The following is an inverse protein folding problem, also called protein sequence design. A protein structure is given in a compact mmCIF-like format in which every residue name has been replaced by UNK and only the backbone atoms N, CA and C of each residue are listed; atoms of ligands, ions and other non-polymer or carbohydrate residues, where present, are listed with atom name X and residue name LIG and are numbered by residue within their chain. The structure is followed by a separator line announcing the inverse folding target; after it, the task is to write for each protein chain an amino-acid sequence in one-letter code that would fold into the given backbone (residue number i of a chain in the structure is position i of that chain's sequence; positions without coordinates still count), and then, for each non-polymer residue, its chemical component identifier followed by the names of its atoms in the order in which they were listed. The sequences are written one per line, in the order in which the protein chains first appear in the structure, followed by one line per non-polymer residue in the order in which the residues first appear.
data_IF_180407192599
#
_entry.id   IF_180407192599
#
_cell.length_a   1.000
_cell.length_b   1.000
_cell.length_c   1.000
_cell.angle_alpha   90.00
_cell.angle_beta   90.00
_cell.angle_gamma   90.00
#
_symmetry.space_group_name_H-M   'P 1'
#
loop_
_entity.id
_entity.type
_entity.pdbx_description
1 polymer ?
#
# COMPACT_ATOMS: atom_id res chain seq x y z
N UNK A 1 0.70 6.66 7.67
CA UNK A 1 1.19 5.62 6.80
C UNK A 1 1.09 6.49 5.07
N UNK A 2 1.18 7.76 4.59
CA UNK A 2 1.04 8.22 3.45
C UNK A 2 2.63 7.76 3.06
N UNK A 3 3.40 8.08 3.63
CA UNK A 3 4.90 7.55 3.69
C UNK A 3 5.03 6.07 2.87
N UNK A 4 4.50 5.22 3.62
CA UNK A 4 4.62 3.83 3.72
C UNK A 4 3.61 3.46 2.79
N UNK A 5 2.70 3.51 3.00
CA UNK A 5 1.78 3.27 1.78
C UNK A 5 1.83 3.00 0.33
N UNK A 6 2.56 4.41 -0.32
CA UNK A 6 2.71 4.25 -1.67
C UNK A 6 4.11 3.99 -1.89
N UNK A 7 5.24 3.70 -1.37
CA UNK A 7 6.42 2.65 -1.73
C UNK A 7 5.71 1.05 -0.97
N UNK A 8 4.46 0.76 -0.64
CA UNK A 8 4.17 -0.56 -0.22
C UNK A 8 2.96 -0.60 -1.74
N UNK A 9 2.61 0.21 -2.00
CA UNK A 9 1.70 -0.04 -3.22
C UNK A 9 2.31 0.03 -4.25
N UNK A 10 3.45 0.41 -4.70
CA UNK A 10 4.02 0.05 -5.74
C UNK A 10 5.37 -1.45 -5.44
N UNK A 11 5.52 -1.89 -4.40
CA UNK A 11 6.04 -2.98 -3.98
C UNK A 11 4.78 -4.25 -4.24
N UNK A 12 3.64 -4.09 -3.91
CA UNK A 12 2.69 -4.87 -4.62
C UNK A 12 2.38 -5.13 -5.85
N UNK A 13 2.53 -4.25 -6.48
CA UNK A 13 2.59 -4.15 -7.95
C UNK A 13 3.82 -5.35 -8.54
N UNK A 14 4.59 -4.79 -8.15
CA UNK A 14 6.25 -5.20 -8.03
C UNK A 14 5.84 -6.76 -8.13
N UNK A 15 5.44 -7.06 -7.10
CA UNK A 15 5.42 -8.51 -6.21
C UNK A 15 4.47 -9.67 -6.92
N UNK A 16 3.38 -8.35 -7.86
CA UNK A 16 2.41 -9.32 -8.58
C UNK A 16 2.58 -9.46 -9.74
N UNK A 17 3.67 -8.66 -10.32
CA UNK A 17 4.23 -8.89 -11.43
C UNK A 17 5.44 -9.94 -11.48
N UNK A 18 6.03 -9.69 -10.71
CA UNK A 18 7.07 -11.33 -9.93
C UNK A 18 6.22 -12.47 -10.79
N UNK A 19 5.33 -12.63 -9.39
CA UNK A 19 4.23 -13.48 -9.35
C UNK A 19 3.55 -14.34 -10.94
N UNK A 20 3.94 -13.15 -11.59
CA UNK A 20 2.90 -13.39 -13.41
C UNK A 20 3.61 -13.19 -14.37
N UNK A 21 4.78 -13.38 -14.09
CA UNK A 21 5.96 -13.51 -14.80
C UNK A 21 6.03 -14.53 -16.31
N UNK A 22 5.31 -15.10 -16.27
CA UNK A 22 5.38 -16.26 -17.22
C UNK A 22 4.34 -15.72 -18.27
N UNK A 23 3.18 -14.99 -17.71
CA UNK A 23 2.56 -14.39 -18.48
C UNK A 23 2.30 -12.96 -19.12
N UNK A 24 3.38 -12.26 -18.15
CA UNK A 24 3.49 -11.22 -18.37
C UNK A 24 4.89 -11.21 -19.43
N UNK A 25 5.63 -11.86 -19.66
CA UNK A 25 6.74 -11.91 -21.13
C UNK A 25 6.34 -12.32 -22.10
N UNK A 26 5.04 -12.79 -22.32
CA UNK A 26 4.32 -13.29 -23.66
C UNK A 26 2.96 -12.32 -23.63
N UNK A 27 2.41 -11.37 -23.15
CA UNK A 27 1.74 -10.67 -23.41
C UNK A 27 2.26 -9.08 -23.66
N UNK A 28 1.46 -8.57 -25.21
CA UNK A 28 1.79 -7.82 -25.78
C UNK A 28 1.52 -6.48 -25.28
N UNK A 29 0.44 -6.61 -24.81
CA UNK A 29 -0.59 -5.14 -24.32
C UNK A 29 -0.20 -4.80 -22.88
N UNK A 30 0.33 -3.83 -23.05
CA UNK A 30 0.86 -3.51 -21.31
C UNK A 30 -0.16 -2.60 -20.57
N UNK A 31 -1.12 -2.08 -21.18
CA UNK A 31 -2.33 -1.35 -20.37
C UNK A 31 -3.53 -1.59 -20.20
N UNK A 32 -3.88 -2.76 -21.26
CA UNK A 32 -4.90 -3.42 -21.02
C UNK A 32 -4.99 -4.99 -20.85
N UNK A 33 -4.08 -5.60 -20.71
CA UNK A 33 -3.75 -6.79 -20.28
C UNK A 33 -4.99 -7.50 -19.25
N UNK A 34 -5.01 -8.52 -19.24
CA UNK A 34 -5.98 -9.35 -18.63
C UNK A 34 -6.35 -9.63 -17.18
N UNK A 35 -4.46 -8.92 -16.79
CA UNK A 35 -4.75 -9.11 -15.04
C UNK A 35 -4.44 -7.97 -14.32
N UNK A 36 -4.90 -6.61 -15.28
CA UNK A 36 -4.81 -5.20 -14.91
C UNK A 36 -6.59 -5.04 -14.39
N UNK A 37 -7.53 -5.96 -14.44
CA UNK A 37 -8.84 -5.85 -14.15
C UNK A 37 -8.74 -6.17 -12.44
N UNK A 38 -7.95 -7.43 -12.86
CA UNK A 38 -8.09 -8.34 -11.29
C UNK A 38 -7.26 -7.64 -9.96
N UNK A 39 -6.07 -7.14 -10.21
CA UNK A 39 -5.08 -6.27 -9.90
C UNK A 39 -6.18 -4.59 -9.22
N UNK A 40 -6.57 -4.31 -10.11
CA UNK A 40 -7.45 -3.17 -10.23
C UNK A 40 -8.22 -3.07 -9.07
N UNK A 41 -9.06 -3.82 -8.71
CA UNK A 41 -9.90 -4.73 -7.90
C UNK A 41 -9.08 -4.76 -6.80
N UNK A 42 -8.61 -5.86 -6.43
CA UNK A 42 -7.68 -5.60 -5.34
C UNK A 42 -7.10 -4.54 -4.77
N UNK A 43 -6.49 -3.80 -5.71
CA UNK A 43 -5.46 -2.17 -4.93
C UNK A 43 -7.06 -1.29 -4.47
N UNK A 44 -7.96 -1.21 -5.22
CA UNK A 44 -9.19 -0.36 -5.21
C UNK A 44 -9.92 -0.66 -3.84
N UNK A 45 -9.61 -2.11 -3.67
CA UNK A 45 -11.22 -2.82 -2.69
C UNK A 45 -10.13 -3.19 -1.61
N UNK A 46 -9.62 -4.08 -1.55
CA UNK A 46 -8.41 -4.07 -0.35
C UNK A 46 -7.42 -3.97 -0.10
N UNK A 47 -6.54 -3.69 -0.96
CA UNK A 47 -5.24 -2.40 -0.37
C UNK A 47 -5.22 -1.14 0.17
N UNK A 48 -5.93 -0.31 -0.80
CA UNK A 48 -6.21 0.92 -0.42
C UNK A 48 -7.33 1.41 1.12
N UNK A 49 -8.45 0.32 0.74
CA UNK A 49 -8.59 0.82 1.88
C UNK A 49 -8.47 0.33 3.55
N UNK A 50 -7.39 -0.36 3.52
CA UNK A 50 -6.28 -0.69 4.64
C UNK A 50 -5.72 0.85 5.09
N UNK A 51 -5.46 1.75 4.45
CA UNK A 51 -4.28 2.31 4.43
C UNK A 51 -5.23 3.61 5.12
N UNK A 52 -6.13 4.09 4.14
CA UNK A 52 -7.30 4.79 3.92
C UNK A 52 -8.42 4.73 5.52
N UNK A 53 -8.56 3.07 6.20
CA UNK A 53 -8.79 3.02 7.46
C UNK A 53 -7.97 3.72 9.03
N UNK A 54 -6.86 3.29 8.56
CA UNK A 54 -5.77 4.11 9.86
C UNK A 54 -6.48 5.28 9.19
N UNK A 55 -5.70 6.08 8.55
CA UNK A 55 -5.94 7.62 7.91
C UNK A 55 -7.04 8.23 8.79
N UNK A 56 -8.22 7.25 8.37
CA UNK A 56 -9.30 7.87 9.16
C UNK A 56 -9.44 7.53 11.07
N UNK A 57 -9.37 6.48 10.84
CA UNK A 57 -9.33 6.30 12.55
C UNK A 57 -8.33 6.92 13.43
N UNK A 58 -7.24 6.78 13.25
CA UNK A 58 -6.12 7.18 13.73
C UNK A 58 -5.24 8.22 12.97
N UNK A 59 -5.67 9.42 12.29
CA UNK A 59 -5.02 10.53 11.53
C UNK A 59 -3.55 10.65 12.04
N UNK A 60 -3.24 10.81 13.26
CA UNK A 60 -2.08 11.38 14.02
C UNK A 60 -1.16 10.02 13.89
N UNK A 61 -1.53 8.75 13.69
CA UNK A 61 -0.24 7.73 13.87
C UNK A 61 0.38 7.98 12.72
N UNK A 62 -0.98 8.51 11.89
CA UNK A 62 -0.27 8.38 10.18
C UNK A 62 0.13 9.61 9.31
N UNK A 63 0.25 10.61 9.91
CA UNK A 63 0.69 11.57 9.58
C UNK A 63 2.03 11.91 10.30
N UNK A 64 2.42 11.36 10.91
CA UNK A 64 3.53 10.85 12.09
C UNK A 64 4.14 12.44 12.64
N UNK A 65 3.21 13.54 13.28
CA UNK A 65 3.61 14.11 14.00
C UNK A 65 4.36 15.33 12.83
N UNK A 66 4.40 15.68 11.80
CA UNK A 66 4.72 16.67 10.90
C UNK A 66 3.79 18.16 10.96
N UNK A 67 2.62 17.50 10.73
CA UNK A 67 1.79 18.35 10.24
C UNK A 67 0.23 18.31 11.08
N UNK A 68 -0.85 18.88 11.62
CA UNK A 68 -1.51 19.15 12.29
C UNK A 68 -2.88 19.00 11.39
N UNK A 69 -2.69 19.77 10.37
CA UNK A 69 -3.75 19.78 9.89
C UNK A 69 -3.90 19.18 8.95
N UNK A 70 -4.04 18.27 8.86
CA UNK A 70 -4.92 16.38 8.48
C UNK A 70 -5.93 15.76 9.57
N UNK A 71 -5.60 16.89 10.56
CA UNK A 71 -6.95 16.15 11.89
C UNK A 71 -8.20 16.76 11.69
N UNK A 72 -8.70 16.25 12.15
CA UNK A 72 -10.45 16.47 11.69
C UNK A 72 -11.02 16.87 10.55
N UNK A 73 -11.20 15.83 9.52
CA UNK A 73 -11.63 16.45 8.15
C UNK A 73 -13.31 16.42 8.11
N UNK A 74 -14.07 16.13 9.04
CA UNK A 74 -16.01 16.72 8.98
C UNK A 74 -16.08 18.20 8.46
N UNK A 75 -15.38 19.23 9.31
CA UNK A 75 -15.13 20.76 8.88
C UNK A 75 -13.92 21.26 7.62
N UNK A 76 -13.19 20.62 6.83
CA UNK A 76 -11.95 20.76 6.49
C UNK A 76 -12.34 19.79 4.72
N UNK A 77 -12.81 20.47 3.80
CA UNK A 77 -13.28 20.47 2.70
C UNK A 77 -11.97 20.16 2.09
N UNK A 78 -10.74 20.68 2.16
CA UNK A 78 -9.43 20.26 1.73
C UNK A 78 -8.67 19.03 2.05
N UNK A 79 -8.79 18.30 3.31
CA UNK A 79 -8.80 17.61 4.15
C UNK A 79 -8.93 15.91 3.83
N UNK A 80 -10.69 16.02 3.26
CA UNK A 80 -11.41 15.24 3.04
C UNK A 80 -10.98 15.00 1.73
N UNK A 81 -10.50 16.21 0.51
CA UNK A 81 -10.30 16.10 -0.77
C UNK A 81 -8.97 15.29 -0.53
N UNK A 82 -7.75 15.57 0.25
CA UNK A 82 -6.39 14.66 0.02
C UNK A 82 -6.57 13.28 0.14
N UNK A 83 -7.72 12.87 1.81
CA UNK A 83 -7.80 11.24 2.13
C UNK A 83 -8.14 10.86 0.50
N UNK A 84 -9.13 11.39 -0.15
CA UNK A 84 -9.53 10.85 -1.93
C UNK A 84 -8.58 10.51 -2.57
N UNK A 85 -7.56 11.99 -2.70
CA UNK A 85 -6.25 11.94 -3.69
C UNK A 85 -5.39 10.98 -3.46
N UNK A 86 -5.15 10.68 -2.12
CA UNK A 86 -4.21 9.51 -1.53
C UNK A 86 -4.25 8.55 -1.43
N UNK A 87 -5.88 7.75 -1.49
CA UNK A 87 -6.90 6.86 -1.62
C UNK A 87 -6.38 6.71 -3.43
N UNK A 88 -6.52 7.59 -4.28
CA UNK A 88 -6.54 7.23 -6.03
C UNK A 88 -4.80 7.10 -6.14
N UNK A 89 -4.00 7.64 -5.21
CA UNK A 89 -2.08 7.72 -5.63
C UNK A 89 -2.09 6.25 -5.23
N UNK A 90 -2.83 5.76 -4.07
CA UNK A 90 -2.43 4.46 -3.51
C UNK A 90 -2.53 3.14 -4.80
N UNK A 91 -3.79 3.38 -5.12
CA UNK A 91 -4.17 2.93 -6.51
C UNK A 91 -3.19 2.62 -7.87
N UNK A 92 -3.20 4.18 -8.30
CA UNK A 92 -2.35 4.35 -9.26
C UNK A 92 -1.12 3.95 -9.18
N UNK A 93 0.02 4.68 -7.91
CA UNK A 93 1.37 3.98 -7.84
C UNK A 93 0.77 2.46 -7.66
N UNK A 94 0.61 0.99 -7.24
CA UNK A 94 0.42 -0.02 -7.16
C UNK A 94 0.28 -0.31 -9.10
N UNK A 95 -0.37 0.02 -9.70
CA UNK A 95 -0.31 -0.16 -11.28
C UNK A 95 0.71 0.39 -11.85
N UNK A 96 1.30 1.21 -11.57
CA UNK A 96 2.69 1.94 -11.79
C UNK A 96 3.45 0.66 -11.83
N UNK A 97 3.67 0.39 -10.64
CA UNK A 97 4.98 -0.57 -10.22
C UNK A 97 4.49 -1.96 -10.75
N UNK A 98 2.90 -2.77 -10.91
CA UNK A 98 2.52 -3.43 -12.05
C UNK A 98 3.02 -3.59 -13.65
N UNK A 99 2.79 -2.20 -14.22
CA UNK A 99 2.76 -1.62 -15.34
C UNK A 99 4.64 -2.13 -16.10
N UNK A 100 5.78 -1.17 -14.66
CA UNK A 100 6.60 -0.73 -15.09
C UNK A 100 7.20 -2.44 -14.87
N UNK A 101 6.85 -3.02 -14.28
CA UNK A 101 7.42 -4.46 -13.73
C UNK A 101 6.99 -5.52 -15.40
N UNK A 102 6.05 -5.33 -16.06
CA UNK A 102 5.79 -5.90 -17.37
C UNK A 102 6.48 -5.32 -18.31
N UNK A 103 7.00 -3.82 -18.34
CA UNK A 103 8.27 -3.49 -19.51
C UNK A 103 9.21 -3.93 -19.50
N UNK A 104 9.81 -4.19 -17.98
CA UNK A 104 10.64 -4.50 -18.11
C UNK A 104 10.83 -6.36 -18.29
N UNK A 105 10.15 -6.85 -18.02
CA UNK A 105 9.90 -8.33 -18.49
C UNK A 105 9.82 -8.11 -19.74
N UNK A 106 9.04 -7.55 -20.46
CA UNK A 106 9.21 -7.83 -21.86
C UNK A 106 10.50 -7.44 -22.90
N UNK A 107 11.31 -6.44 -21.81
CA UNK A 107 12.95 -6.14 -22.42
C UNK A 107 13.66 -6.29 -21.77
N UNK A 108 13.58 -8.00 -21.27
CA UNK A 108 14.49 -9.18 -20.77
C UNK A 108 15.17 -8.40 -19.28
N UNK A 109 14.55 -7.17 -18.53
CA UNK A 109 14.92 -6.69 -17.87
C UNK A 109 14.95 -7.66 -15.97
N UNK A 110 14.93 -8.64 -16.65
CA UNK A 110 13.96 -9.03 -14.95
C UNK A 110 14.83 -8.88 -13.82
N UNK A 111 15.71 -8.56 -13.41
CA UNK A 111 16.46 -8.15 -12.42
C UNK A 111 16.13 -6.89 -11.63
N UNK A 112 15.50 -5.71 -12.81
CA UNK A 112 15.02 -4.42 -13.01
C UNK A 112 13.69 -5.08 -11.63
N UNK A 113 13.17 -5.81 -12.02
CA UNK A 113 11.72 -5.74 -11.26
C UNK A 113 11.67 -6.57 -10.11
N UNK A 114 13.15 -7.57 -9.72
CA UNK A 114 13.51 -7.78 -8.35
C UNK A 114 13.71 -6.61 -7.49
N UNK A 115 14.62 -5.62 -8.19
CA UNK A 115 15.13 -4.79 -7.95
C UNK A 115 14.29 -3.87 -7.17
N UNK A 116 13.19 -3.20 -8.23
CA UNK A 116 11.95 -2.67 -7.92
C UNK A 116 11.42 -2.85 -6.69
N UNK A 117 10.79 -4.13 -6.22
CA UNK A 117 10.11 -5.04 -5.32
C UNK A 117 10.86 -4.77 -4.42
N UNK A 118 12.31 -5.19 -4.08
CA UNK A 118 13.05 -4.68 -3.00
C UNK A 118 13.39 -3.38 -2.22
N UNK A 119 13.55 -2.71 -3.48
CA UNK A 119 13.42 -1.20 -3.01
C UNK A 119 12.25 -0.59 -2.38
N UNK A 120 11.16 -1.13 -3.19
CA UNK A 120 9.82 -0.43 -2.88
C UNK A 120 9.66 -1.35 -1.24
N UNK A 121 9.72 -2.11 -1.03
CA UNK A 121 9.72 -2.82 0.09
C UNK A 121 10.56 -2.02 1.17
N UNK A 122 12.06 -2.02 1.07
CA UNK A 122 12.72 -1.56 1.83
C UNK A 122 12.20 0.25 2.13
N UNK A 123 11.97 0.86 0.86
CA UNK A 123 11.11 2.34 1.23
C UNK A 123 10.13 2.01 2.05
N UNK A 124 8.95 0.97 1.97
CA UNK A 124 7.75 0.88 2.71
C UNK A 124 8.41 0.80 4.45
N UNK A 125 9.66 0.00 4.77
CA UNK A 125 9.92 -0.17 6.20
C UNK A 125 10.85 0.72 6.71
N UNK A 126 11.37 1.83 5.67
CA UNK A 126 12.75 2.39 6.05
C UNK A 126 11.74 3.42 7.36
N UNK A 127 10.75 4.05 6.99
CA UNK A 127 10.07 4.76 7.91
C UNK A 127 10.25 4.24 9.55
N UNK A 128 9.91 2.86 9.72
CA UNK A 128 9.89 2.17 11.05
C UNK A 128 11.37 2.26 11.61
N UNK A 129 12.50 2.05 10.99
CA UNK A 129 13.76 1.57 11.37
C UNK A 129 14.05 3.09 11.81
N UNK A 130 13.80 4.22 10.98
CA UNK A 130 14.52 5.96 11.51
C UNK A 130 13.62 6.55 12.21
N UNK A 131 12.37 6.01 12.73
CA UNK A 131 11.50 6.59 13.96
C UNK A 131 10.96 5.40 15.11
N UNK A 132 11.10 4.79 15.61
CA UNK A 132 11.17 3.38 16.02
C UNK A 132 10.33 3.78 17.55
N UNK A 133 10.61 4.97 18.04
CA UNK A 133 9.52 5.47 19.45
C UNK A 133 8.41 5.79 19.03
N UNK A 134 8.07 6.19 17.61
CA UNK A 134 7.21 7.90 17.38
C UNK A 134 6.32 6.56 16.85
N UNK A 135 6.36 5.41 15.86
CA UNK A 135 5.16 4.39 15.85
C UNK A 135 5.26 3.34 17.05
N UNK A 136 5.31 3.80 18.19
CA UNK A 136 4.89 3.38 19.11
C UNK A 136 3.56 3.77 20.00
N UNK A 137 3.72 4.97 19.72
CA UNK A 137 2.68 6.03 20.15
C UNK A 137 1.39 6.71 18.93
N UNK A 138 -0.08 6.63 19.41
CA UNK A 138 -0.74 6.72 18.74
C UNK A 138 -1.50 8.24 19.96
N UNK A 139 -1.62 9.32 18.89
CA UNK A 139 -2.25 10.58 20.04
C UNK A 139 -1.91 11.56 19.01
N UNK A 140 -2.41 13.07 18.67
CA UNK A 140 -2.65 14.29 18.21
C UNK A 140 -1.05 14.89 18.13
N UNK A 141 -0.63 15.46 16.89
CA UNK A 141 1.01 16.23 17.08
C UNK A 141 1.14 16.71 18.36
N UNK A 142 0.23 17.60 19.08
CA UNK A 142 0.63 18.43 20.05
C UNK A 142 0.96 17.28 20.79
N UNK A 143 0.03 16.16 21.54
CA UNK A 143 0.07 15.63 22.41
C UNK A 143 0.96 14.62 22.47
N UNK A 144 1.51 14.57 21.45
CA UNK A 144 2.85 13.73 21.04
C UNK A 144 3.75 13.97 21.50
N UNK A 145 3.93 15.49 21.05
CA UNK A 145 5.21 16.47 20.89
C UNK A 145 5.19 16.85 22.72
N UNK A 146 4.02 16.97 23.19
CA UNK A 146 3.73 17.84 24.42
C UNK A 146 4.41 15.68 25.30
N UNK A 147 5.36 14.75 24.99
CA UNK A 147 5.54 13.81 25.81
C UNK A 147 4.45 12.89 25.83
N UNK A 148 3.29 13.52 25.87
CA UNK A 148 1.80 12.31 25.88
C UNK A 148 1.80 11.29 25.04
N UNK A 149 0.66 10.96 24.62
CA UNK A 149 0.35 9.51 23.69
C UNK A 149 -0.35 8.57 24.45
N UNK A 150 -1.01 7.69 23.58
CA UNK A 150 -1.51 6.13 24.39
C UNK A 150 -0.85 5.22 23.35
N UNK A 151 -0.16 4.20 24.25
CA UNK A 151 0.75 3.15 23.48
C UNK A 151 -0.28 2.48 22.29
N UNK A 152 0.56 2.34 21.34
CA UNK A 152 0.02 1.20 19.82
C UNK A 152 -0.25 0.09 20.66
N UNK A 153 0.08 -0.64 22.18
CA UNK A 153 -0.32 -1.84 22.31
C UNK A 153 -1.76 -1.77 23.10
N UNK A 154 -1.78 -0.31 23.40
CA UNK A 154 -3.71 0.18 23.96
C UNK A 154 -4.73 -0.40 23.15
N UNK A 155 -5.79 -0.16 23.98
CA UNK A 155 -7.13 -0.29 23.23
C UNK A 155 -7.69 1.10 23.12
N UNK A 156 -8.04 1.30 21.95
CA UNK A 156 -9.14 -0.17 21.08
C UNK A 156 -7.88 0.03 19.88
N UNK A 157 -6.83 0.52 19.24
CA UNK A 157 -5.83 0.34 18.27
C UNK A 157 -5.14 -1.28 18.62
N UNK A 158 -4.75 -2.04 19.16
CA UNK A 158 -3.91 -3.01 18.76
C UNK A 158 -4.91 -3.95 18.25
N UNK A 159 -6.43 -4.26 18.69
CA UNK A 159 -7.27 -5.09 18.31
C UNK A 159 -7.43 -4.67 16.85
N UNK A 160 -7.51 -3.05 16.74
CA UNK A 160 -8.10 -2.68 15.33
C UNK A 160 -7.33 -3.15 14.34
N UNK A 161 -5.92 -2.83 14.56
CA UNK A 161 -4.80 -2.95 13.73
C UNK A 161 -4.73 -4.53 13.40
N UNK A 162 -4.59 -5.57 14.28
CA UNK A 162 -4.89 -6.71 13.86
C UNK A 162 -6.20 -7.12 12.81
N UNK A 163 -6.85 -6.58 12.87
CA UNK A 163 -8.11 -6.74 11.79
C UNK A 163 -7.77 -6.72 10.89
N UNK A 164 -7.32 -4.94 10.62
CA UNK A 164 -6.60 -4.94 9.46
C UNK A 164 -5.79 -5.58 9.03
N UNK A 165 -4.72 -5.90 9.55
CA UNK A 165 -3.35 -6.53 9.33
C UNK A 165 -3.88 -8.08 8.88
N UNK A 166 -4.64 -8.69 9.30
CA UNK A 166 -5.66 -10.24 8.87
C UNK A 166 -6.28 -10.03 7.52
N UNK A 167 -7.13 -8.78 7.51
CA UNK A 167 -7.84 -8.65 6.31
C UNK A 167 -7.39 -8.85 5.06
N UNK A 168 -5.72 -7.50 5.37
CA UNK A 168 -4.46 -7.58 4.46
C UNK A 168 -3.97 -8.90 3.86
N UNK A 169 -3.58 -9.54 4.98
CA UNK A 169 -3.20 -10.84 4.46
C UNK A 169 -4.04 -11.61 4.23
N UNK A 170 -5.57 -11.47 4.77
CA UNK A 170 -6.08 -12.89 3.62
C UNK A 170 -6.19 -12.59 2.32
N UNK A 171 -6.57 -11.47 2.09
CA UNK A 171 -6.79 -10.78 0.56
C UNK A 171 -5.40 -10.77 -0.32
N UNK A 172 -4.03 -10.53 0.26
CA UNK A 172 -3.02 -11.07 -0.68
C UNK A 172 -3.07 -12.06 -0.83
N UNK A 173 -3.22 -13.04 0.08
CA UNK A 173 -3.08 -14.61 -0.28
C UNK A 173 -4.29 -14.69 -1.26
N UNK A 174 -5.29 -14.84 -1.19
CA UNK A 174 -6.52 -14.72 -1.94
C UNK A 174 -5.67 -14.60 -3.44
N UNK A 175 -5.31 -13.44 -3.33
CA UNK A 175 -5.21 -12.89 -4.89
C UNK A 175 -3.38 -13.58 -5.34
N UNK A 176 -2.64 -13.73 -4.67
CA UNK A 176 -1.48 -14.64 -4.70
C UNK A 176 -2.14 -16.02 -5.34
N UNK A 177 -3.34 -16.71 -4.57
CA UNK A 177 -3.27 -18.13 -5.31
C UNK A 177 -4.08 -18.04 -6.80
N UNK A 178 -5.09 -16.83 -6.44
CA UNK A 178 -5.53 -16.53 -7.78
C UNK A 178 -4.88 -16.36 -9.33
N UNK A 179 -3.58 -15.09 -8.88
CA UNK A 179 -2.50 -15.48 -9.84
C UNK A 179 -1.61 -16.63 -10.58
N UNK A 180 -1.29 -17.44 -9.33
CA UNK A 180 -0.69 -18.90 -9.67
C UNK A 180 -1.59 -19.74 -10.24
N UNK A 181 -3.33 -20.08 -9.73
CA UNK A 181 -3.92 -20.80 -10.71
C UNK A 181 -4.12 -20.53 -11.76
N UNK A 182 -4.94 -19.30 -11.90
CA UNK A 182 -5.61 -18.54 -13.23
C UNK A 182 -4.87 -17.79 -13.86
N UNK A 183 -4.22 -16.46 -13.41
CA UNK A 183 -3.94 -15.13 -13.95
C UNK A 183 -2.72 -16.07 -15.05
N UNK A 184 -1.67 -16.67 -14.47
CA UNK A 184 -0.21 -17.40 -15.15
C UNK A 184 -0.83 -18.34 -16.73
N UNK A 185 -2.40 -18.68 -16.48
CA UNK A 185 -2.90 -19.48 -17.43
C UNK A 185 -3.79 -18.88 -18.40
N UNK A 186 -3.68 -17.33 -18.12
CA UNK A 186 -4.47 -16.98 -19.46
C UNK A 186 -3.85 -16.45 -20.70
N UNK A 187 -4.57 -17.03 -22.07
CA UNK A 187 -4.18 -16.36 -23.17
C UNK A 187 -3.45 -15.21 -23.09
N UNK A 188 -1.88 -15.25 -23.54
CA UNK A 188 -1.71 -13.40 -23.78
C UNK A 188 -2.48 -12.77 -24.97
#
# INVERSE_FOLDING_TARGET
MVQVDLPAAFAVGQIFAIISKDYLKKESQKFTNKLLGPINIFLSCCFAPVGMFLLIGWPAWEVMYWTGWVEAPFNRPFVAGFYIIFGIAMVVIGNVGFILAHHWYRNGHDKRVIYGAVIGTFLTVLPFLLWRGTWLKVGTYAVVTGGGGKSFFSLPFLPAWFVIISYMCITIIAMVVWLIKRGNRLEP
#
